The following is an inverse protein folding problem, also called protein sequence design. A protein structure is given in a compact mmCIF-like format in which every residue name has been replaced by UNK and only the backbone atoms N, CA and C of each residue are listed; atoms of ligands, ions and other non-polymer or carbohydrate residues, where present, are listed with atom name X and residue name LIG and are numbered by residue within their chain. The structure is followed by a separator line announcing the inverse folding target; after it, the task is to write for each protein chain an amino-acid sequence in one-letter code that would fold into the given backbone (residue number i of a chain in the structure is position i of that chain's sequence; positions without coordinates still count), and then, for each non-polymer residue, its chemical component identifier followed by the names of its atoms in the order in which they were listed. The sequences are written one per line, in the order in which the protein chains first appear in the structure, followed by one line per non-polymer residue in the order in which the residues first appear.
data_IF_255326310828
#
_entry.id   IF_255326310828
#
_cell.length_a   1.000
_cell.length_b   1.000
_cell.length_c   1.000
_cell.angle_alpha   90.00
_cell.angle_beta   90.00
_cell.angle_gamma   90.00
#
_symmetry.space_group_name_H-M   'P 1'
#
loop_
_entity.id
_entity.type
_entity.pdbx_description
1 polymer ?
#
# COMPACT_ATOMS: atom_id res chain seq x y z
N UNK A 1 4.72 -3.23 41.88
CA UNK A 1 5.13 -2.31 40.55
C UNK A 1 3.46 -1.53 40.81
N UNK A 2 3.60 -0.48 39.65
CA UNK A 2 2.04 0.31 39.76
C UNK A 2 1.96 0.11 38.13
N UNK A 3 0.80 -0.57 37.39
CA UNK A 3 0.16 -0.65 35.98
C UNK A 3 -0.39 0.18 35.60
N UNK A 4 -0.70 1.69 36.14
CA UNK A 4 -1.63 2.32 36.08
C UNK A 4 -1.21 3.32 34.62
N UNK A 5 -0.42 3.23 34.03
CA UNK A 5 -0.43 4.10 33.13
C UNK A 5 0.36 3.92 32.05
N UNK A 6 0.21 2.40 31.64
CA UNK A 6 -0.03 1.87 30.38
C UNK A 6 -1.16 2.58 29.08
N UNK A 7 -0.59 3.99 29.21
CA UNK A 7 -1.35 4.97 28.06
C UNK A 7 -1.56 3.42 26.57
N UNK A 8 -2.35 3.11 26.10
CA UNK A 8 -2.28 2.35 24.93
C UNK A 8 -2.46 3.72 23.71
N UNK A 9 -1.08 4.22 23.83
CA UNK A 9 -1.30 5.06 22.10
C UNK A 9 -1.59 4.28 21.07
N UNK A 10 -2.84 4.74 20.62
CA UNK A 10 -3.54 4.12 19.49
C UNK A 10 -2.74 4.19 18.27
N UNK A 11 -2.26 3.04 17.21
CA UNK A 11 -1.38 3.50 16.20
C UNK A 11 -2.41 4.63 15.56
N UNK A 12 -1.81 5.83 14.67
CA UNK A 12 -2.19 6.56 13.67
C UNK A 12 -2.17 5.94 12.42
N UNK A 13 -3.51 5.41 12.19
CA UNK A 13 -3.73 5.17 10.34
C UNK A 13 -4.03 6.32 9.61
N UNK A 14 -2.93 6.52 8.47
CA UNK A 14 -3.38 7.74 7.50
C UNK A 14 -3.60 7.41 6.58
N UNK A 15 -5.23 7.33 6.22
CA UNK A 15 -5.02 7.31 4.19
C UNK A 15 -5.18 8.77 3.86
N UNK A 16 -3.92 8.20 3.02
CA UNK A 16 -3.63 10.03 2.04
C UNK A 16 -4.54 9.65 0.47
N UNK A 17 -4.81 8.74 0.01
CA UNK A 17 -5.31 8.65 -1.43
C UNK A 17 -6.34 6.62 -1.17
N UNK A 18 -7.13 7.21 -1.52
CA UNK A 18 -8.24 5.75 -1.33
C UNK A 18 -9.28 6.08 -3.23
N UNK A 19 -8.86 5.84 -4.18
CA UNK A 19 -9.55 5.84 -5.47
C UNK A 19 -9.15 5.07 -6.51
N UNK A 20 -9.90 4.87 -7.26
CA UNK A 20 -10.55 4.21 -8.71
C UNK A 20 -9.40 4.71 -9.40
N UNK A 21 -8.20 4.43 -10.72
CA UNK A 21 -8.14 4.73 -11.55
C UNK A 21 -7.56 4.14 -12.90
N UNK A 22 -7.50 4.36 -14.33
CA UNK A 22 -7.48 3.96 -15.04
C UNK A 22 -6.44 3.02 -15.52
N UNK A 23 -6.45 1.66 -15.36
CA UNK A 23 -5.43 1.00 -15.81
C UNK A 23 -5.31 0.42 -17.65
N UNK A 24 -4.12 -0.01 -17.35
CA UNK A 24 -4.05 -0.78 -18.80
C UNK A 24 -4.33 -2.05 -19.10
N UNK A 25 -4.33 -2.67 -20.41
CA UNK A 25 -4.94 -4.31 -20.59
C UNK A 25 -3.88 -5.52 -20.02
N UNK A 26 -2.59 -4.72 -19.47
CA UNK A 26 -2.03 -5.68 -18.97
C UNK A 26 -1.56 -6.02 -17.26
N UNK A 27 -2.98 -6.00 -17.09
CA UNK A 27 -3.44 -6.34 -15.81
C UNK A 27 -3.88 -7.45 -15.74
N UNK A 28 -3.63 -8.24 -15.08
CA UNK A 28 -4.06 -9.65 -14.76
C UNK A 28 -5.58 -9.87 -15.01
N UNK A 29 -6.45 -9.29 -14.02
CA UNK A 29 -7.59 -8.53 -13.59
C UNK A 29 -8.16 -7.26 -13.05
N UNK A 30 -8.60 -6.71 -13.59
CA UNK A 30 -9.26 -4.80 -13.06
C UNK A 30 -10.50 -4.96 -12.88
N UNK A 31 -10.81 -4.12 -12.13
CA UNK A 31 -12.29 -3.76 -11.75
C UNK A 31 -13.22 -3.60 -13.17
N UNK A 32 -14.75 -3.39 -13.13
CA UNK A 32 -15.25 -2.67 -14.24
C UNK A 32 -14.58 -0.90 -14.95
N UNK A 33 -14.68 -1.15 -16.42
CA UNK A 33 -14.19 0.32 -17.06
C UNK A 33 -12.84 0.12 -16.77
N UNK A 34 -12.24 -0.95 -16.86
CA UNK A 34 -10.39 -0.91 -16.81
C UNK A 34 -9.72 -0.07 -15.71
N UNK A 35 -10.39 -0.12 -14.76
CA UNK A 35 -10.18 0.23 -13.40
C UNK A 35 -9.14 -0.48 -12.64
N UNK A 36 -8.21 -0.25 -11.45
CA UNK A 36 -7.51 -0.55 -10.27
C UNK A 36 -7.49 0.54 -9.23
N UNK A 37 -7.42 -0.12 -8.15
CA UNK A 37 -7.86 0.38 -7.00
C UNK A 37 -6.35 1.06 -6.16
N UNK A 38 -6.39 2.04 -6.02
CA UNK A 38 -5.10 2.46 -5.72
C UNK A 38 -5.28 3.44 -4.15
N UNK A 39 -5.00 2.83 -3.50
CA UNK A 39 -4.55 2.93 -1.55
C UNK A 39 -3.00 3.44 -1.13
N UNK A 40 -3.04 4.60 -0.93
CA UNK A 40 -2.07 4.97 -0.25
C UNK A 40 -2.30 5.28 1.24
N UNK A 41 -1.23 4.16 2.15
CA UNK A 41 -1.81 5.05 3.58
C UNK A 41 -0.60 4.45 4.22
N UNK A 42 -0.37 5.61 5.82
CA UNK A 42 0.79 5.09 6.07
C UNK A 42 0.13 4.23 7.83
N UNK A 43 1.01 4.04 8.76
CA UNK A 43 1.13 3.59 9.61
C UNK A 43 1.99 3.87 10.61
N UNK A 44 2.08 4.32 11.54
CA UNK A 44 2.72 4.58 13.01
C UNK A 44 2.95 3.89 14.10
N UNK A 45 3.56 2.94 14.09
CA UNK A 45 3.50 2.13 14.69
C UNK A 45 3.93 2.85 16.32
N UNK A 46 3.42 2.72 17.61
CA UNK A 46 3.23 3.33 19.00
C UNK A 46 3.37 1.78 19.80
N UNK A 47 3.73 1.09 19.67
CA UNK A 47 3.95 -0.18 20.26
C UNK A 47 5.10 -0.79 19.87
N UNK A 48 5.66 -1.61 20.85
CA UNK A 48 7.31 -1.92 21.11
C UNK A 48 7.03 -3.18 19.76
N UNK A 49 7.75 -3.77 18.91
CA UNK A 49 7.73 -4.75 17.99
C UNK A 49 7.50 -4.21 16.85
N UNK A 50 6.61 -3.81 16.75
CA UNK A 50 5.36 -3.09 15.47
C UNK A 50 6.67 -2.09 14.35
N UNK A 51 6.68 -2.06 13.52
CA UNK A 51 7.13 -0.96 12.42
C UNK A 51 6.10 -0.17 11.34
N UNK A 52 6.54 1.25 11.51
CA UNK A 52 5.66 1.99 10.69
C UNK A 52 5.94 1.67 9.42
N UNK A 53 4.95 2.18 8.47
CA UNK A 53 5.13 1.78 7.07
C UNK A 53 4.26 3.12 6.53
N UNK A 54 5.07 3.27 5.12
CA UNK A 54 4.16 3.89 3.88
C UNK A 54 3.76 3.29 3.05
N UNK A 55 2.51 2.99 2.77
CA UNK A 55 2.49 2.13 1.76
C UNK A 55 1.41 2.33 0.88
N UNK A 56 1.98 1.62 -0.82
CA UNK A 56 1.24 2.20 -1.85
C UNK A 56 0.36 0.81 -2.17
N UNK A 57 -0.66 0.38 -2.15
CA UNK A 57 -1.26 -0.63 -2.20
C UNK A 57 -2.13 -0.42 -3.83
N UNK A 58 -2.04 -1.17 -5.20
CA UNK A 58 -2.79 -1.18 -5.97
C UNK A 58 -3.53 -2.51 -6.29
N UNK A 59 -4.86 -2.52 -6.20
CA UNK A 59 -5.72 -3.80 -6.42
C UNK A 59 -6.57 -3.74 -7.78
N UNK A 60 -6.28 -5.27 -8.43
CA UNK A 60 -7.06 -5.61 -9.45
C UNK A 60 -8.37 -6.26 -8.77
N UNK A 61 -8.91 -6.80 -9.78
CA UNK A 61 -10.43 -7.04 -9.02
C UNK A 61 -9.94 -8.41 -8.12
N UNK A 62 -9.23 -9.42 -8.22
CA UNK A 62 -8.74 -11.02 -7.89
C UNK A 62 -7.44 -10.74 -7.82
N UNK A 63 -6.47 -11.19 -6.48
CA UNK A 63 -6.06 -11.55 -6.48
C UNK A 63 -4.22 -11.42 -7.03
N UNK A 64 -4.72 -9.76 -7.75
CA UNK A 64 -3.89 -8.86 -8.10
C UNK A 64 -3.04 -8.37 -7.58
N UNK A 65 -2.65 -8.08 -6.37
CA UNK A 65 -2.47 -6.63 -5.76
C UNK A 65 -0.82 -6.49 -6.30
N UNK A 66 -0.32 -5.19 -5.99
CA UNK A 66 0.78 -4.80 -6.13
C UNK A 66 1.20 -3.86 -4.91
N UNK A 67 2.16 -3.91 -4.03
CA UNK A 67 2.42 -3.37 -3.11
C UNK A 67 3.79 -2.66 -3.27
N UNK A 68 3.66 -1.12 -3.13
CA UNK A 68 4.86 -0.72 -2.96
C UNK A 68 5.26 -0.09 -1.49
N UNK A 69 5.74 -0.32 -0.56
CA UNK A 69 6.33 -0.57 0.89
C UNK A 69 7.78 0.31 1.25
N UNK A 70 7.53 1.71 2.60
CA UNK A 70 9.14 2.38 2.97
C UNK A 70 8.57 2.67 4.42
N UNK A 71 9.39 3.35 4.82
CA UNK A 71 9.43 3.59 6.18
C UNK A 71 8.57 5.25 6.42
N UNK A 72 7.58 6.10 7.43
CA UNK A 72 7.24 6.88 6.94
C UNK A 72 7.98 8.10 6.22
N UNK A 73 9.10 7.89 7.09
CA UNK A 73 10.45 9.20 6.52
C UNK A 73 10.72 9.32 5.12
N UNK A 74 10.03 8.02 4.12
CA UNK A 74 11.03 7.95 3.30
C UNK A 74 9.77 8.86 2.33
N UNK A 75 8.86 10.13 2.94
CA UNK A 75 8.13 10.69 1.71
C UNK A 75 8.94 11.13 0.31
N UNK A 76 10.09 11.76 0.18
CA UNK A 76 11.09 11.45 -1.12
C UNK A 76 11.24 10.68 -2.06
N UNK A 77 11.05 9.71 -1.39
CA UNK A 77 10.98 8.33 -1.99
C UNK A 77 9.79 8.13 -3.01
N UNK A 78 8.62 8.37 -2.28
CA UNK A 78 7.34 8.33 -2.22
C UNK A 78 7.14 9.55 -3.76
N UNK A 79 7.55 10.53 -3.60
CA UNK A 79 7.39 11.82 -4.48
C UNK A 79 8.54 11.26 -5.91
N UNK A 80 9.19 11.08 -5.55
CA UNK A 80 10.28 10.22 -7.04
C UNK A 80 8.97 9.22 -7.59
N UNK A 81 8.90 8.07 -6.51
CA UNK A 81 7.44 6.90 -7.35
C UNK A 81 7.08 7.54 -7.96
N UNK A 82 6.06 8.44 -7.61
CA UNK A 82 4.51 8.88 -8.17
C UNK A 82 5.33 9.40 -9.46
N UNK A 83 5.84 10.35 -9.04
CA UNK A 83 6.62 11.40 -10.83
C UNK A 83 6.90 10.34 -11.51
N UNK A 84 7.61 9.12 -11.32
CA UNK A 84 7.77 7.79 -12.39
C UNK A 84 6.44 6.70 -12.83
N UNK A 85 5.13 7.08 -12.22
CA UNK A 85 4.23 6.13 -12.47
C UNK A 85 3.76 7.22 -13.88
N UNK A 86 3.29 6.34 -14.39
CA UNK A 86 2.15 7.28 -15.72
C UNK A 86 0.99 6.41 -15.71
N UNK A 87 -0.08 7.20 -15.85
CA UNK A 87 -1.31 6.86 -16.12
C UNK A 87 -1.72 6.69 -18.02
N UNK A 88 -2.50 5.50 -18.14
CA UNK A 88 -3.36 4.75 -17.41
C UNK A 88 -2.14 3.81 -16.87
N UNK A 89 -2.18 3.21 -15.90
CA UNK A 89 -1.43 2.69 -14.82
C UNK A 89 -1.21 1.16 -15.51
N UNK A 90 0.31 0.73 -15.77
CA UNK A 90 1.00 -0.66 -15.96
C UNK A 90 1.27 -1.55 -14.97
N UNK A 91 0.69 -2.77 -15.05
CA UNK A 91 0.95 -3.97 -14.44
C UNK A 91 2.86 -4.22 -14.33
N UNK A 92 3.06 -4.55 -15.41
CA UNK A 92 4.63 -4.33 -15.77
C UNK A 92 5.39 -3.65 -15.56
N UNK A 93 5.05 -2.32 -15.69
CA UNK A 93 5.58 -1.01 -15.33
C UNK A 93 5.81 -1.01 -13.88
N UNK A 94 4.56 -1.23 -13.00
CA UNK A 94 4.55 -1.04 -12.01
C UNK A 94 5.83 -1.92 -10.75
N UNK A 95 5.66 -3.46 -11.63
CA UNK A 95 6.72 -4.27 -11.27
C UNK A 95 8.48 -3.53 -11.05
N UNK A 96 8.45 -3.01 -12.81
CA UNK A 96 9.79 -2.62 -13.01
C UNK A 96 9.76 -1.40 -11.91
N UNK A 97 8.95 -0.66 -11.41
CA UNK A 97 9.60 0.64 -10.21
C UNK A 97 9.56 -0.22 -8.97
N UNK A 98 9.63 -1.63 -8.90
CA UNK A 98 9.60 -2.12 -7.48
C UNK A 98 8.47 -2.42 -6.73
N UNK A 99 7.37 -2.63 -7.01
CA UNK A 99 5.89 -3.28 -6.68
C UNK A 99 6.52 -4.68 -6.81
N UNK A 100 6.23 -5.22 -5.20
CA UNK A 100 5.77 -6.66 -5.21
C UNK A 100 4.33 -7.46 -5.30
N UNK A 101 4.34 -8.38 -5.51
CA UNK A 101 2.55 -8.74 -4.97
C UNK A 101 2.44 -8.69 -3.88
N UNK A 102 1.33 -9.14 -3.68
CA UNK A 102 0.99 -8.71 -2.64
C UNK A 102 -0.31 -9.24 -2.25
N UNK A 103 -0.19 -10.86 -2.16
CA UNK A 103 -1.03 -11.69 -1.75
C UNK A 103 -2.18 -11.11 -0.03
N UNK A 104 -3.05 -10.72 0.25
CA UNK A 104 -3.45 -10.33 1.24
C UNK A 104 -3.27 -11.08 2.41
N UNK A 105 -2.58 -10.74 3.63
CA UNK A 105 -2.10 -11.68 4.63
C UNK A 105 -3.17 -12.13 5.53
N UNK A 106 -4.39 -12.85 4.90
CA UNK A 106 -5.51 -14.02 5.58
C UNK A 106 -4.67 -15.40 5.38
N UNK A 107 -3.75 -15.47 5.68
CA UNK A 107 -2.84 -16.68 5.54
C UNK A 107 -2.26 -17.21 6.54
N UNK A 108 -2.56 -16.86 7.74
CA UNK A 108 -1.70 -17.85 8.85
C UNK A 108 -2.75 -17.83 10.01
N UNK A 109 -3.60 -19.15 10.14
CA UNK A 109 -3.83 -19.75 10.70
C UNK A 109 -3.30 -21.28 10.54
N UNK A 110 -2.30 -21.35 11.08
CA UNK A 110 -2.31 -22.73 11.14
C UNK A 110 -1.18 -23.19 12.92
#
# INVERSE_FOLDING_TARGET
MNFKNLIRKQPRDFIWLDEFQLALNDWPEHYPGNQVWVNLHEYKASLAGDASYLRLLISGAHNCNLTWQTTPDGAHDLQRLLASIKQPLSFDTLQNLGFSYFDSDDGFFG
#
